data_IF_063081301457
#
_entry.id   IF_063081301457
#
_cell.length_a   1.000
_cell.length_b   1.000
_cell.length_c   1.000
_cell.angle_alpha   90.00
_cell.angle_beta   90.00
_cell.angle_gamma   90.00
#
_symmetry.space_group_name_H-M   'P 1'
#
loop_
_entity.id
_entity.type
_entity.pdbx_description
1 polymer ?
#
# COMPACT_ATOMS: atom_id res chain seq x y z
N UNK A 1 19.71 40.32 3.76
CA UNK A 1 19.84 41.31 2.68
C UNK A 1 18.69 40.60 1.44
N UNK A 2 18.13 42.10 0.69
CA UNK A 2 17.21 41.96 -0.04
C UNK A 2 17.87 41.57 -1.51
N UNK A 3 17.81 40.33 -2.34
CA UNK A 3 18.42 39.35 -3.47
C UNK A 3 17.89 40.91 -4.64
N UNK A 4 18.99 40.46 -5.35
CA UNK A 4 18.63 41.31 -6.89
C UNK A 4 17.31 40.67 -7.53
N UNK A 5 17.30 39.28 -7.37
CA UNK A 5 16.33 38.69 -8.09
C UNK A 5 15.05 39.10 -7.19
N UNK A 6 14.74 39.11 -5.72
CA UNK A 6 13.18 39.63 -5.29
C UNK A 6 12.69 41.20 -5.94
N UNK A 7 13.96 41.55 -6.02
CA UNK A 7 13.25 43.25 -6.43
C UNK A 7 12.81 43.44 -7.74
N UNK A 8 13.42 42.23 -8.44
CA UNK A 8 12.91 42.43 -9.96
C UNK A 8 11.39 41.62 -9.82
N UNK A 9 11.51 40.25 -9.49
CA UNK A 9 10.43 39.63 -9.14
C UNK A 9 9.01 40.55 -8.87
N UNK A 10 9.11 41.57 -7.50
CA UNK A 10 8.50 42.62 -7.23
C UNK A 10 7.82 43.73 -8.39
N UNK A 11 9.03 44.07 -9.24
CA UNK A 11 8.96 44.90 -10.22
C UNK A 11 8.34 44.46 -11.69
N UNK A 12 8.50 42.69 -11.40
CA UNK A 12 7.11 42.48 -12.62
C UNK A 12 6.04 41.74 -12.02
N UNK A 13 5.44 42.09 -10.91
CA UNK A 13 4.23 41.90 -10.14
C UNK A 13 4.14 40.71 -10.02
N UNK A 14 5.15 39.74 -9.46
CA UNK A 14 5.28 38.60 -9.32
C UNK A 14 4.55 38.42 -7.80
N UNK A 15 3.57 37.69 -7.61
CA UNK A 15 3.02 37.58 -6.03
C UNK A 15 3.37 37.29 -5.37
N UNK A 16 3.41 37.48 -3.93
CA UNK A 16 4.01 37.93 -2.45
C UNK A 16 3.60 36.55 -1.81
N UNK A 17 4.54 35.39 -2.80
CA UNK A 17 4.58 34.13 -2.11
C UNK A 17 5.41 33.72 -1.16
N UNK A 18 5.04 33.00 0.22
CA UNK A 18 6.47 32.80 1.18
C UNK A 18 7.69 32.48 0.33
N UNK A 19 8.53 32.70 0.82
CA UNK A 19 9.91 33.15 -0.05
C UNK A 19 11.22 32.04 0.88
N UNK A 20 10.26 31.28 1.75
CA UNK A 20 11.09 30.68 3.05
C UNK A 20 10.62 29.04 3.07
N UNK A 21 11.75 28.31 2.75
CA UNK A 21 11.45 26.87 3.26
C UNK A 21 9.95 26.76 4.02
N UNK A 22 9.68 26.98 5.32
CA UNK A 22 9.01 26.35 6.17
C UNK A 22 7.75 27.24 5.80
N UNK A 23 7.60 28.08 5.90
CA UNK A 23 6.52 29.02 4.92
C UNK A 23 6.06 28.64 3.87
N UNK A 24 6.85 27.91 2.92
CA UNK A 24 6.12 27.07 1.62
C UNK A 24 5.53 25.84 1.81
N UNK A 25 6.06 24.92 3.14
CA UNK A 25 5.91 23.90 3.90
C UNK A 25 4.56 24.04 4.09
N UNK A 26 4.25 24.65 5.44
CA UNK A 26 3.03 25.00 6.07
C UNK A 26 2.01 25.43 5.02
N UNK A 27 2.11 26.25 4.06
CA UNK A 27 1.20 26.69 2.97
C UNK A 27 0.72 25.31 1.82
N UNK A 28 1.81 24.53 1.36
CA UNK A 28 1.42 23.46 0.93
C UNK A 28 0.92 22.27 1.69
N UNK A 29 1.08 21.90 3.11
CA UNK A 29 0.31 21.52 4.18
C UNK A 29 -1.06 21.51 4.20
N UNK A 30 -1.58 23.39 4.32
CA UNK A 30 -2.55 23.93 4.38
C UNK A 30 -3.84 23.54 3.13
N UNK A 31 -3.01 23.55 1.64
CA UNK A 31 -3.66 23.09 0.76
C UNK A 31 -4.04 21.27 0.59
N UNK A 32 -2.79 20.36 1.20
CA UNK A 32 -3.46 19.49 1.25
C UNK A 32 -4.23 18.72 2.13
N UNK A 33 -4.39 20.02 3.13
CA UNK A 33 -5.83 19.21 4.44
C UNK A 33 -7.28 19.57 3.53
N UNK A 34 -7.16 21.00 2.69
CA UNK A 34 -8.23 21.33 1.95
C UNK A 34 -8.67 20.37 0.76
N UNK A 35 -7.85 19.22 0.75
CA UNK A 35 -8.11 18.49 -0.38
C UNK A 35 -8.54 16.91 0.42
N UNK A 36 -8.67 17.08 1.75
CA UNK A 36 -8.98 15.85 2.33
C UNK A 36 -10.17 15.46 2.29
N UNK A 37 -10.56 14.00 2.34
CA UNK A 37 -11.76 13.37 1.98
C UNK A 37 -12.17 13.74 0.62
N UNK A 38 -11.62 14.34 -0.64
CA UNK A 38 -12.10 15.04 -1.71
C UNK A 38 -11.37 14.16 -2.44
N UNK A 39 -10.10 14.44 -2.71
CA UNK A 39 -8.88 14.00 -3.70
C UNK A 39 -7.87 13.56 -3.00
N UNK A 40 -8.01 13.64 -1.75
CA UNK A 40 -6.60 13.31 -0.75
C UNK A 40 -7.03 12.41 0.51
N UNK A 41 -6.20 11.53 0.84
CA UNK A 41 -6.55 10.73 1.90
C UNK A 41 -6.13 11.04 3.23
N UNK A 42 -6.77 11.26 4.30
CA UNK A 42 -6.36 11.49 5.67
C UNK A 42 -4.72 11.22 5.82
N UNK A 43 -4.75 9.91 5.84
CA UNK A 43 -3.03 9.31 5.55
C UNK A 43 -1.75 10.22 5.35
N UNK A 44 -2.52 10.27 4.10
CA UNK A 44 -1.52 11.28 3.17
C UNK A 44 -1.06 12.69 3.98
N UNK A 45 -2.17 13.47 4.66
CA UNK A 45 -1.57 14.67 4.81
C UNK A 45 -0.82 14.21 6.31
N UNK A 46 -1.23 13.06 7.72
CA UNK A 46 -0.41 12.80 8.66
C UNK A 46 0.96 12.54 7.53
N UNK A 47 1.15 11.49 7.03
CA UNK A 47 2.56 11.66 6.75
C UNK A 47 3.16 12.74 5.94
N UNK A 48 2.47 14.07 5.77
CA UNK A 48 3.19 15.35 5.09
C UNK A 48 3.80 16.19 6.02
N UNK A 49 2.77 16.20 7.04
CA UNK A 49 3.15 16.15 8.81
C UNK A 49 4.08 16.43 9.29
N UNK A 50 4.37 14.46 9.63
CA UNK A 50 5.73 14.02 10.14
C UNK A 50 6.70 14.86 8.83
N UNK A 51 6.61 14.98 7.95
CA UNK A 51 7.87 15.05 6.70
C UNK A 51 8.64 16.50 6.91
N UNK A 52 6.88 17.94 7.36
CA UNK A 52 7.11 18.86 7.66
C UNK A 52 8.17 19.06 9.09
N UNK A 53 7.56 18.04 10.20
CA UNK A 53 8.00 17.92 11.37
C UNK A 53 9.22 17.75 11.43
N UNK A 54 10.04 17.08 10.81
CA UNK A 54 11.43 16.74 10.07
C UNK A 54 11.91 17.76 10.20
N UNK A 55 11.75 18.00 9.29
CA UNK A 55 12.33 19.48 8.64
C UNK A 55 12.04 20.92 9.30
N UNK A 56 11.22 20.92 9.79
CA UNK A 56 11.38 22.11 11.41
C UNK A 56 12.85 22.08 12.15
N UNK A 57 12.50 20.27 12.82
CA UNK A 57 13.57 19.52 13.38
C UNK A 57 15.23 20.39 12.89
N UNK A 58 15.31 20.12 11.90
CA UNK A 58 16.69 20.29 10.67
C UNK A 58 16.89 21.85 10.44
N UNK A 59 16.00 21.97 10.45
CA UNK A 59 16.11 23.65 10.33
C UNK A 59 16.54 24.35 12.10
N UNK A 60 16.01 23.78 12.65
CA UNK A 60 16.16 24.49 13.93
C UNK A 60 17.55 23.67 14.32
N UNK A 61 17.80 22.58 14.00
CA UNK A 61 19.17 21.95 14.37
C UNK A 61 20.63 22.90 13.48
N UNK A 62 20.26 23.56 12.78
CA UNK A 62 21.14 24.45 12.24
C UNK A 62 20.90 25.49 12.90
N UNK A 63 20.45 25.98 14.26
CA UNK A 63 20.63 27.55 14.81
C UNK A 63 19.56 28.27 14.12
N UNK A 64 18.88 27.91 12.76
CA UNK A 64 18.18 28.96 12.04
C UNK A 64 16.95 29.03 12.51
N UNK A 65 16.12 30.27 11.80
CA UNK A 65 14.58 30.47 11.82
C UNK A 65 14.21 30.28 10.92
N UNK A 66 14.68 29.80 9.54
CA UNK A 66 14.03 29.49 7.86
C UNK A 66 15.16 29.49 7.57
N UNK A 67 15.10 29.52 6.12
CA UNK A 67 16.08 29.16 4.83
C UNK A 67 15.11 29.71 3.82
N UNK A 68 15.62 30.49 3.44
CA UNK A 68 14.91 31.57 2.01
C UNK A 68 15.33 30.70 1.07
N UNK A 69 14.30 29.99 -0.37
CA UNK A 69 14.25 29.39 -1.36
C UNK A 69 15.27 29.90 -1.82
N UNK A 70 15.37 30.93 -2.52
CA UNK A 70 16.04 31.32 -3.24
C UNK A 70 17.70 31.32 -2.89
N UNK A 71 18.12 31.00 -1.74
CA UNK A 71 19.88 30.41 -1.16
C UNK A 71 20.05 28.51 -1.41
N UNK A 72 19.11 28.30 -1.41
CA UNK A 72 19.15 26.74 -1.67
C UNK A 72 19.75 26.47 -3.06
N UNK A 73 21.27 25.16 -2.14
CA UNK A 73 22.09 24.57 -3.40
C UNK A 73 21.89 22.92 -2.97
N UNK A 74 21.90 22.44 -3.76
CA UNK A 74 22.22 20.61 -3.70
C UNK A 74 22.96 20.39 -2.21
N UNK A 75 24.02 21.35 -1.50
CA UNK A 75 24.60 20.89 -0.05
C UNK A 75 23.65 20.83 0.66
N UNK A 76 22.54 21.57 0.78
CA UNK A 76 21.36 21.23 1.65
C UNK A 76 20.84 20.09 1.58
N UNK A 77 20.44 19.65 0.25
CA UNK A 77 19.63 18.14 0.43
C UNK A 77 20.61 17.12 0.78
N UNK A 78 22.21 17.00 0.68
CA UNK A 78 23.21 16.61 0.79
C UNK A 78 22.97 16.68 3.11
N UNK A 79 22.99 17.79 3.57
CA UNK A 79 22.84 18.10 4.82
C UNK A 79 21.97 17.50 5.58
N UNK A 80 20.70 17.62 4.84
CA UNK A 80 19.05 16.84 4.76
C UNK A 80 19.08 15.62 5.32
N UNK A 81 19.80 14.97 4.08
CA UNK A 81 20.02 13.57 4.24
C UNK A 81 20.74 13.33 5.04
N UNK A 82 22.39 13.67 5.77
CA UNK A 82 23.00 13.33 6.78
C UNK A 82 22.45 13.59 7.79
N UNK A 83 21.70 14.53 8.35
CA UNK A 83 20.43 14.72 9.31
C UNK A 83 19.85 13.96 9.70
N UNK A 84 19.08 12.96 8.80
CA UNK A 84 17.82 11.98 9.04
C UNK A 84 18.44 10.74 8.67
N UNK A 85 19.85 10.59 8.25
CA UNK A 85 20.67 9.40 8.58
C UNK A 85 21.19 9.00 10.28
N UNK A 86 21.68 10.40 10.21
CA UNK A 86 21.81 10.49 12.01
C UNK A 86 20.78 9.84 12.53
N UNK A 87 19.64 10.62 12.59
CA UNK A 87 18.25 9.85 12.71
C UNK A 87 17.78 8.13 13.48
N UNK A 88 19.13 7.38 12.31
CA UNK A 88 18.93 5.96 12.38
C UNK A 88 17.32 5.28 11.44
N UNK A 89 17.11 6.28 10.36
CA UNK A 89 16.47 6.17 9.33
C UNK A 89 16.35 5.13 8.29
N UNK A 90 15.50 4.34 7.91
CA UNK A 90 15.45 3.70 6.90
C UNK A 90 15.50 4.34 5.10
N UNK A 91 16.70 3.89 4.59
CA UNK A 91 16.50 5.11 2.99
C UNK A 91 14.96 5.20 2.91
N UNK A 92 14.10 4.01 2.46
CA UNK A 92 12.93 4.51 2.27
C UNK A 92 12.11 5.12 2.95
N UNK A 93 12.61 5.72 3.90
CA UNK A 93 12.06 6.48 5.33
C UNK A 93 12.60 8.25 4.76
N UNK A 94 14.13 7.93 4.64
CA UNK A 94 14.77 9.01 4.29
C UNK A 94 14.36 9.84 2.76
N UNK A 95 14.47 8.83 1.60
CA UNK A 95 13.88 8.97 0.55
C UNK A 95 12.24 10.11 0.96
N UNK A 96 11.47 9.41 1.12
CA UNK A 96 10.23 10.25 1.46
C UNK A 96 10.47 11.68 1.95
N UNK A 97 11.28 11.72 2.84
CA UNK A 97 11.40 12.91 3.14
C UNK A 97 12.16 14.08 2.85
N UNK A 98 12.69 13.62 1.62
CA UNK A 98 13.61 14.27 0.65
C UNK A 98 13.02 14.74 -0.52
N UNK A 99 12.05 13.39 -0.33
CA UNK A 99 11.03 14.27 -2.07
C UNK A 99 9.93 15.34 -1.29
N UNK A 100 9.53 15.52 0.24
CA UNK A 100 9.14 16.40 0.58
C UNK A 100 9.55 17.89 0.16
N UNK A 101 10.96 17.23 1.10
CA UNK A 101 11.66 18.96 0.57
C UNK A 101 11.87 19.49 -1.01
N UNK A 102 12.46 18.25 -2.14
CA UNK A 102 11.92 18.25 -3.54
C UNK A 102 10.89 19.31 -3.53
N UNK A 103 9.68 18.38 -3.16
CA UNK A 103 8.54 18.90 -4.17
C UNK A 103 7.98 20.47 -4.06
N UNK A 104 8.69 20.94 -2.16
CA UNK A 104 8.39 22.31 -1.84
C UNK A 104 9.17 23.22 -2.95
N UNK A 105 10.66 22.51 -3.67
CA UNK A 105 11.56 23.63 -4.38
C UNK A 105 10.75 23.01 -6.06
N UNK A 106 10.01 22.35 -5.95
CA UNK A 106 9.34 22.39 -7.44
C UNK A 106 7.79 23.28 -7.22
N UNK A 107 7.06 23.27 -6.04
CA UNK A 107 6.29 24.69 -6.03
C UNK A 107 6.79 26.11 -6.00
N UNK A 108 8.24 25.99 -5.80
CA UNK A 108 8.41 27.78 -5.36
C UNK A 108 9.42 27.71 -7.47
N UNK A 109 9.21 26.82 -8.10
CA UNK A 109 9.83 26.84 -9.78
C UNK A 109 8.27 27.16 -10.05
N UNK A 110 6.95 27.03 -10.07
CA UNK A 110 5.72 27.10 -9.95
C UNK A 110 5.20 28.45 -9.95
N UNK A 111 5.52 28.70 -8.76
CA UNK A 111 5.58 30.23 -8.08
C UNK A 111 6.67 31.02 -8.91
N UNK A 112 7.46 30.80 -9.91
CA UNK A 112 8.52 31.40 -10.40
C UNK A 112 9.43 32.67 -8.89
N UNK A 113 9.82 31.65 -7.90
CA UNK A 113 10.66 31.78 -6.56
C UNK A 113 12.16 32.08 -7.33
N UNK A 114 12.31 30.95 -8.26
CA UNK A 114 13.53 30.16 -8.49
C UNK A 114 13.24 29.43 -9.86
N UNK A 115 14.35 29.36 -10.59
CA UNK A 115 14.56 29.22 -12.30
C UNK A 115 14.30 27.77 -12.52
N UNK A 116 14.97 26.90 -11.57
CA UNK A 116 14.77 25.19 -11.56
C UNK A 116 14.67 24.74 -10.06
N UNK A 117 14.38 23.41 -10.22
CA UNK A 117 14.90 22.86 -8.83
C UNK A 117 16.27 22.26 -8.91
N UNK A 118 16.91 23.03 -7.46
CA UNK A 118 17.96 22.65 -7.49
C UNK A 118 18.73 20.82 -6.83
N UNK A 119 17.80 20.26 -6.67
CA UNK A 119 17.71 18.70 -6.36
C UNK A 119 17.49 18.15 -7.41
N UNK A 120 17.41 18.40 -8.70
CA UNK A 120 16.98 18.02 -9.80
C UNK A 120 17.58 16.47 -10.28
N UNK A 121 19.37 16.60 -10.09
CA UNK A 121 20.21 16.07 -10.08
C UNK A 121 20.10 15.02 -9.28
N UNK A 122 20.04 15.43 -8.22
CA UNK A 122 20.06 14.85 -6.38
C UNK A 122 19.93 13.05 -6.92
N UNK A 123 20.57 12.41 -6.12
CA UNK A 123 20.62 10.91 -5.97
C UNK A 123 19.88 10.62 -4.62
N UNK A 124 18.84 9.50 -4.85
CA UNK A 124 17.86 9.24 -3.63
C UNK A 124 18.72 7.88 -3.23
N UNK A 125 18.58 7.67 -1.92
CA UNK A 125 19.35 6.49 -1.01
C UNK A 125 18.93 5.09 -2.05
N UNK A 126 19.63 4.24 -2.23
CA UNK A 126 19.47 2.88 -3.00
C UNK A 126 18.19 1.98 -1.75
N UNK A 127 17.50 1.81 -2.40
CA UNK A 127 16.26 0.97 -1.20
C UNK A 127 16.13 -0.17 -2.03
N UNK A 128 15.96 -1.57 -1.24
CA UNK A 128 15.87 -2.60 -2.06
C UNK A 128 14.78 -3.29 -1.54
N UNK A 129 13.54 -3.69 -2.40
CA UNK A 129 11.94 -4.06 -1.83
C UNK A 129 12.65 -5.63 -2.00
N UNK A 130 13.04 -5.97 -0.68
CA UNK A 130 12.15 -7.40 0.21
C UNK A 130 11.33 -7.64 -0.36
N UNK A 131 10.56 -8.43 -1.10
CA UNK A 131 8.83 -9.01 -1.05
C UNK A 131 9.19 -10.19 -0.04
N UNK A 132 7.92 -9.68 0.79
CA UNK A 132 8.11 -10.62 1.80
C UNK A 132 6.54 -11.55 1.84
N UNK A 133 6.70 -12.79 1.48
CA UNK A 133 5.20 -13.43 1.02
C UNK A 133 5.85 -15.26 2.21
N UNK A 134 4.42 -15.70 2.50
CA UNK A 134 4.40 -17.42 2.74
C UNK A 134 4.73 -18.28 2.05
N UNK A 135 5.35 -19.11 2.01
CA UNK A 135 5.25 -20.41 1.27
C UNK A 135 4.08 -21.19 1.38
N UNK A 136 3.97 -22.49 1.04
CA UNK A 136 2.71 -22.80 0.91
C UNK A 136 2.59 -23.88 2.05
N UNK A 137 3.51 -24.04 2.73
CA UNK A 137 3.32 -25.11 3.99
C UNK A 137 2.99 -24.09 5.22
N UNK A 138 3.66 -22.58 5.32
CA UNK A 138 3.47 -22.06 6.02
C UNK A 138 1.27 -21.34 5.93
N UNK A 139 0.94 -21.69 5.14
CA UNK A 139 -0.17 -21.38 4.79
C UNK A 139 -1.12 -22.22 5.21
N UNK A 140 -0.45 -23.68 4.95
CA UNK A 140 -1.22 -24.94 5.84
C UNK A 140 -0.86 -24.84 7.01
N UNK A 141 -0.13 -24.63 7.57
CA UNK A 141 -0.16 -24.49 9.08
C UNK A 141 -1.26 -23.45 9.81
N UNK A 142 -0.86 -22.06 9.08
CA UNK A 142 -1.98 -21.25 9.50
C UNK A 142 -3.60 -21.68 9.47
N UNK A 143 -3.88 -22.57 8.08
CA UNK A 143 -4.44 -23.00 8.21
C UNK A 143 -5.19 -24.32 9.07
N UNK A 144 -4.55 -24.96 9.71
CA UNK A 144 -4.76 -26.21 10.43
C UNK A 144 -4.70 -25.60 12.14
N UNK A 145 -4.55 -24.31 12.18
CA UNK A 145 -4.28 -23.67 13.80
C UNK A 145 -5.70 -23.88 13.96
N UNK A 146 -5.78 -23.88 15.35
CA UNK A 146 -7.14 -24.14 16.84
C UNK A 146 -6.74 -23.05 17.33
N UNK A 147 -7.41 -21.83 17.02
CA UNK A 147 -7.46 -20.33 18.03
C UNK A 147 -8.78 -19.91 18.87
N UNK A 148 -8.52 -19.79 20.17
CA UNK A 148 -9.30 -19.71 20.98
C UNK A 148 -9.82 -18.47 20.88
N UNK A 149 -9.11 -17.06 20.76
CA UNK A 149 -9.46 -15.73 21.10
C UNK A 149 -10.06 -15.69 19.37
N UNK A 150 -11.53 -15.18 20.03
CA UNK A 150 -11.95 -14.33 19.10
C UNK A 150 -11.57 -13.24 18.13
N UNK A 151 -10.66 -12.88 18.43
CA UNK A 151 -9.87 -11.57 17.94
C UNK A 151 -8.73 -12.14 17.13
N UNK A 152 -8.03 -13.16 17.81
CA UNK A 152 -7.00 -13.94 16.92
C UNK A 152 -7.65 -15.12 15.71
N UNK A 153 -8.70 -15.17 15.61
CA UNK A 153 -9.31 -16.08 15.30
C UNK A 153 -9.73 -15.15 14.14
N UNK A 154 -10.62 -14.03 14.20
CA UNK A 154 -10.43 -13.39 13.50
C UNK A 154 -9.66 -13.15 12.44
N UNK A 155 -8.52 -12.50 13.35
CA UNK A 155 -7.33 -11.99 12.11
C UNK A 155 -6.93 -13.34 11.11
N UNK A 156 -6.48 -14.15 12.16
CA UNK A 156 -6.55 -15.51 10.95
C UNK A 156 -6.84 -15.97 9.97
N UNK A 157 -8.40 -15.83 10.00
CA UNK A 157 -8.93 -16.37 9.11
C UNK A 157 -9.31 -14.91 7.88
N UNK A 158 -9.17 -13.39 8.77
CA UNK A 158 -8.81 -12.55 7.09
C UNK A 158 -7.40 -12.64 6.54
N UNK A 159 -6.30 -12.79 7.53
CA UNK A 159 -5.22 -13.03 6.59
C UNK A 159 -5.44 -14.41 5.98
N UNK A 160 -6.22 -15.71 5.60
CA UNK A 160 -6.23 -16.68 4.92
C UNK A 160 -6.89 -15.86 4.32
N UNK A 161 -7.83 -15.50 3.84
CA UNK A 161 -8.73 -15.01 3.06
C UNK A 161 -7.82 -13.76 2.32
N UNK A 162 -6.94 -13.44 2.93
CA UNK A 162 -6.13 -11.78 2.21
C UNK A 162 -5.17 -13.20 0.80
N UNK A 163 -4.68 -14.47 1.79
CA UNK A 163 -3.87 -15.17 0.57
C UNK A 163 -4.61 -16.15 -0.44
N UNK A 164 -5.47 -15.91 -0.33
CA UNK A 164 -6.62 -16.40 -1.53
C UNK A 164 -7.08 -15.49 -2.74
N UNK A 165 -7.28 -14.23 -1.88
CA UNK A 165 -8.09 -13.57 -2.65
C UNK A 165 -7.34 -12.08 -3.08
N UNK A 166 -5.94 -12.18 -2.86
CA UNK A 166 -5.11 -10.78 -2.84
C UNK A 166 -5.59 -9.50 -2.52
N UNK A 167 -7.00 -9.85 -1.26
CA UNK A 167 -7.31 -8.35 -1.59
C UNK A 167 -6.64 -7.79 -0.43
N UNK A 168 -6.80 -6.35 -0.03
CA UNK A 168 -6.36 -5.38 0.87
C UNK A 168 -6.82 -5.08 2.36
N UNK A 169 -6.47 -4.90 3.34
CA UNK A 169 -7.04 -4.74 4.51
C UNK A 169 -8.20 -4.07 4.57
N UNK A 170 -8.04 -2.60 3.78
CA UNK A 170 -9.18 -1.52 3.34
C UNK A 170 -10.44 -1.81 3.10
N UNK A 171 -10.00 -2.74 1.94
CA UNK A 171 -11.05 -3.34 1.13
C UNK A 171 -11.65 -4.88 1.55
N UNK A 172 -11.29 -5.62 2.53
CA UNK A 172 -11.92 -6.88 3.14
C UNK A 172 -12.84 -6.22 4.17
N UNK A 173 -12.39 -4.89 5.01
CA UNK A 173 -12.98 -4.00 6.27
C UNK A 173 -14.69 -3.52 5.45
N UNK A 174 -14.21 -3.31 4.16
CA UNK A 174 -15.72 -2.99 3.63
C UNK A 174 -16.00 -3.66 2.61
N UNK A 175 -16.17 -4.85 2.40
CA UNK A 175 -16.28 -6.04 2.07
C UNK A 175 -17.59 -6.64 2.35
N UNK A 176 -18.85 -6.11 1.55
CA UNK A 176 -19.99 -6.75 1.79
C UNK A 176 -20.91 -8.00 1.06
N UNK A 177 -21.54 -8.93 1.93
CA UNK A 177 -22.26 -9.94 0.51
C UNK A 177 -22.69 -10.20 -0.55
N UNK A 178 -23.48 -8.43 -0.69
CA UNK A 178 -23.47 -7.84 -2.28
C UNK A 178 -22.20 -7.77 -3.04
N UNK A 179 -20.96 -7.86 -2.84
CA UNK A 179 -20.00 -7.98 -3.75
C UNK A 179 -19.63 -9.16 -3.72
N UNK A 180 -20.42 -10.04 -3.74
CA UNK A 180 -19.90 -11.49 -4.27
C UNK A 180 -21.32 -11.29 -5.18
N UNK A 181 -20.49 -12.10 -6.15
CA UNK A 181 -21.87 -12.55 -7.31
C UNK A 181 -21.65 -14.03 -7.84
N UNK A 182 -22.55 -14.35 -8.63
CA UNK A 182 -22.43 -15.44 -9.21
C UNK A 182 -22.68 -15.32 -10.94
N UNK A 183 -21.72 -15.91 -11.40
CA UNK A 183 -21.73 -16.22 -12.42
C UNK A 183 -22.79 -17.41 -13.69
N UNK A 184 -23.04 -17.00 -14.98
CA UNK A 184 -24.03 -17.72 -15.22
C UNK A 184 -23.51 -19.62 -14.75
N UNK A 185 -22.34 -20.25 -14.90
CA UNK A 185 -21.80 -21.09 -15.03
C UNK A 185 -21.66 -21.69 -13.35
N UNK A 186 -21.91 -20.96 -12.19
CA UNK A 186 -22.34 -21.21 -11.09
C UNK A 186 -20.86 -20.78 -10.10
N UNK A 187 -20.10 -20.28 -11.07
CA UNK A 187 -18.45 -19.76 -10.26
C UNK A 187 -18.73 -18.46 -9.32
N UNK A 188 -18.40 -18.59 -8.20
CA UNK A 188 -18.40 -16.89 -7.56
C UNK A 188 -17.71 -16.45 -7.59
N UNK A 189 -17.44 -15.14 -7.62
CA UNK A 189 -16.59 -14.19 -7.62
C UNK A 189 -17.31 -12.55 -6.72
N UNK A 190 -15.96 -11.84 -6.47
CA UNK A 190 -15.76 -11.13 -5.83
C UNK A 190 -15.62 -10.05 -7.02
N UNK A 191 -16.61 -8.64 -6.68
CA UNK A 191 -16.16 -7.45 -8.07
C UNK A 191 -16.77 -6.53 -6.78
N UNK A 192 -15.69 -5.84 -7.10
CA UNK A 192 -15.68 -4.25 -6.46
C UNK A 192 -14.93 -3.45 -6.82
N UNK A 193 -15.06 -1.83 -6.53
CA UNK A 193 -13.49 -1.01 -6.50
C UNK A 193 -12.63 -0.83 -5.37
N UNK A 194 -11.68 -0.64 -5.36
CA UNK A 194 -10.50 -0.91 -4.11
C UNK A 194 -10.79 1.02 -3.80
N UNK A 195 -10.92 1.12 -2.21
CA UNK A 195 -11.08 1.67 -1.23
C UNK A 195 -10.02 2.80 -1.54
N UNK A 196 -8.51 2.24 -1.91
CA UNK A 196 -7.47 3.06 -2.93
C UNK A 196 -7.62 3.91 -3.31
N UNK A 197 -7.48 3.28 -5.07
CA UNK A 197 -6.87 3.71 -5.92
C UNK A 197 -8.77 4.05 -6.94
N UNK A 198 -9.43 3.50 -6.78
CA UNK A 198 -11.03 3.34 -7.20
C UNK A 198 -10.76 2.63 -8.77
N UNK A 199 -10.08 1.48 -8.77
CA UNK A 199 -10.10 0.75 -9.62
C UNK A 199 -10.75 -0.37 -9.43
N UNK A 200 -11.59 -0.76 -10.32
CA UNK A 200 -12.15 -2.37 -10.20
C UNK A 200 -11.72 -3.14 -10.18
N UNK A 201 -12.05 -4.36 -9.38
CA UNK A 201 -11.26 -5.55 -9.58
C UNK A 201 -12.35 -6.63 -9.18
N UNK A 202 -11.79 -7.76 -10.05
CA UNK A 202 -12.84 -8.84 -10.12
C UNK A 202 -11.78 -10.21 -9.14
N UNK A 203 -12.28 -10.75 -8.93
CA UNK A 203 -11.68 -12.01 -8.15
C UNK A 203 -12.39 -12.95 -8.18
N UNK A 204 -12.35 -14.38 -9.20
CA UNK A 204 -13.11 -15.61 -9.17
C UNK A 204 -12.86 -16.18 -7.30
N UNK A 205 -13.35 -16.98 -6.79
CA UNK A 205 -13.45 -17.07 -5.72
C UNK A 205 -12.81 -18.81 -5.24
N UNK A 206 -11.66 -18.60 -4.46
CA UNK A 206 -11.09 -19.97 -4.39
C UNK A 206 -11.98 -20.64 -3.60
N UNK A 207 -12.88 -22.14 -3.52
CA UNK A 207 -13.09 -23.13 -2.20
C UNK A 207 -12.81 -22.14 -0.97
N UNK A 208 -11.55 -22.28 -0.18
CA UNK A 208 -10.95 -21.74 1.14
C UNK A 208 -11.60 -20.51 1.06
N UNK A 209 -11.63 -19.75 0.07
CA UNK A 209 -12.26 -17.94 0.38
C UNK A 209 -13.35 -18.18 0.60
N UNK A 210 -14.21 -19.41 -0.33
CA UNK A 210 -15.92 -19.27 0.00
C UNK A 210 -16.23 -19.81 1.07
N UNK A 211 -15.43 -21.42 1.28
CA UNK A 211 -15.52 -21.91 3.22
C UNK A 211 -15.61 -20.61 4.47
N UNK A 212 -14.81 -19.63 4.18
CA UNK A 212 -14.37 -18.42 4.94
C UNK A 212 -15.80 -17.93 4.80
N UNK A 213 -16.12 -17.37 4.02
CA UNK A 213 -17.71 -16.43 3.65
C UNK A 213 -18.78 -17.41 4.18
N UNK A 214 -18.77 -18.24 4.00
CA UNK A 214 -20.07 -19.34 4.33
C UNK A 214 -19.82 -19.15 5.55
N UNK A 215 -18.46 -20.04 6.32
CA UNK A 215 -18.76 -19.26 7.72
C UNK A 215 -18.92 -17.97 8.71
N UNK A 216 -18.39 -17.49 8.23
CA UNK A 216 -18.55 -16.11 8.77
C UNK A 216 -20.37 -15.86 8.79
N UNK A 217 -20.68 -16.01 7.60
CA UNK A 217 -22.46 -16.25 7.45
C UNK A 217 -22.93 -16.41 8.70
N UNK A 218 -22.70 -18.28 8.76
CA UNK A 218 -23.43 -18.93 9.61
C UNK A 218 -22.74 -17.99 10.90
N UNK A 219 -21.71 -17.84 11.48
CA UNK A 219 -21.94 -17.33 12.67
C UNK A 219 -22.43 -15.70 12.65
N UNK A 220 -22.68 -14.95 11.80
CA UNK A 220 -23.61 -14.39 12.60
C UNK A 220 -24.97 -14.28 12.40
N UNK A 221 -25.33 -15.37 11.81
CA UNK A 221 -26.69 -15.60 11.57
C UNK A 221 -26.89 -16.29 13.01
N UNK A 222 -26.32 -17.02 13.67
CA UNK A 222 -26.37 -18.09 14.87
C UNK A 222 -26.10 -16.74 16.15
N UNK A 223 -25.24 -15.15 15.83
CA UNK A 223 -25.69 -14.63 17.16
C UNK A 223 -26.22 -13.40 17.15
N UNK A 224 -27.53 -13.82 16.43
CA UNK A 224 -29.14 -12.57 15.97
C UNK A 224 -28.60 -11.46 15.43
N UNK A 225 -27.93 -12.01 14.30
CA UNK A 225 -27.76 -10.48 13.45
C UNK A 225 -27.97 -8.93 14.03
N UNK A 226 -26.64 -8.54 13.75
CA UNK A 226 -26.45 -6.89 14.21
C UNK A 226 -26.55 -6.33 14.82
N UNK A 227 -25.22 -6.24 15.66
CA UNK A 227 -24.73 -5.33 16.65
C UNK A 227 -24.39 -4.24 16.01
N UNK A 228 -25.35 -3.27 16.04
CA UNK A 228 -24.81 -2.04 15.67
C UNK A 228 -23.68 -1.10 16.12
N UNK A 229 -22.91 -0.50 15.64
CA UNK A 229 -21.77 -0.28 16.43
C UNK A 229 -21.91 1.23 16.02
N UNK A 230 -21.79 1.72 17.66
CA UNK A 230 -22.38 3.33 17.21
C UNK A 230 -20.86 4.00 17.32
N UNK A 231 -20.38 4.05 15.94
CA UNK A 231 -19.08 5.36 15.91
C UNK A 231 -20.31 6.67 16.19
N UNK A 232 -19.41 7.25 17.07
CA UNK A 232 -19.56 9.12 17.59
C UNK A 232 -19.83 9.45 16.14
N UNK A 233 -20.48 10.25 15.54
CA UNK A 233 -20.46 11.26 14.38
C UNK A 233 -20.46 10.74 13.02
N UNK A 234 -20.78 9.68 12.51
CA UNK A 234 -21.11 8.99 11.27
C UNK A 234 -22.23 8.13 11.22
N UNK A 235 -22.98 8.64 9.58
CA UNK A 235 -24.45 7.83 9.98
C UNK A 235 -24.26 6.21 9.81
N UNK A 236 -24.96 5.61 10.34
CA UNK A 236 -25.13 4.31 10.88
C UNK A 236 -25.02 3.37 9.62
N UNK A 237 -24.11 2.71 9.34
CA UNK A 237 -23.23 1.71 8.54
C UNK A 237 -24.28 0.39 9.10
N UNK A 238 -24.86 -0.20 8.67
CA UNK A 238 -25.77 -1.58 8.81
C UNK A 238 -24.39 -2.37 9.02
N UNK A 239 -23.97 -2.88 9.76
CA UNK A 239 -23.15 -3.96 10.11
C UNK A 239 -23.20 -5.18 9.83
N UNK A 240 -24.57 -5.95 9.78
CA UNK A 240 -25.40 -7.02 8.88
C UNK A 240 -25.18 -7.47 7.20
N UNK A 241 -24.27 -6.66 6.79
CA UNK A 241 -23.96 -6.67 5.41
C UNK A 241 -22.18 -7.01 5.14
N UNK A 242 -21.37 -6.90 6.15
CA UNK A 242 -20.08 -6.83 6.28
C UNK A 242 -19.81 -8.59 6.14
N UNK A 243 -19.16 -8.55 5.49
CA UNK A 243 -18.72 -10.03 5.35
C UNK A 243 -17.46 -10.27 6.57
N UNK A 244 -16.52 -9.25 7.23
CA UNK A 244 -15.91 -9.08 8.18
C UNK A 244 -16.31 -7.82 9.20
N UNK A 245 -17.41 -8.02 9.84
CA UNK A 245 -17.63 -7.36 10.96
C UNK A 245 -16.59 -7.02 11.69
N UNK A 246 -16.03 -6.01 12.41
CA UNK A 246 -14.60 -5.89 13.17
C UNK A 246 -14.85 -4.84 14.03
N UNK A 247 -15.20 -4.86 15.34
CA UNK A 247 -14.85 -4.06 16.13
C UNK A 247 -13.54 -3.68 16.75
N UNK A 248 -12.67 -4.15 16.39
CA UNK A 248 -11.23 -3.58 16.84
C UNK A 248 -10.51 -2.95 15.91
N UNK A 249 -9.49 -1.96 16.47
CA UNK A 249 -8.52 -1.14 15.56
C UNK A 249 -7.74 -2.17 14.70
N UNK A 250 -6.99 -1.73 13.87
CA UNK A 250 -6.01 -2.41 13.16
C UNK A 250 -4.66 -2.73 13.56
N UNK A 251 -4.66 -2.08 13.97
CA UNK A 251 -3.44 -2.10 15.36
C UNK A 251 -3.32 -3.69 16.29
N UNK A 252 -4.89 -3.48 16.72
CA UNK A 252 -5.35 -4.33 17.54
C UNK A 252 -5.20 -6.01 16.20
N UNK A 253 -5.39 -5.73 15.62
CA UNK A 253 -5.59 -7.03 14.92
C UNK A 253 -4.00 -7.48 14.21
N UNK A 254 -3.43 -6.52 14.09
CA UNK A 254 -2.05 -6.83 13.57
C UNK A 254 -0.99 -7.56 14.69
N UNK A 255 -1.69 -6.93 15.81
CA UNK A 255 -1.27 -7.55 17.27
C UNK A 255 -1.49 -8.73 17.65
N UNK A 256 -2.52 -9.46 17.12
CA UNK A 256 -3.47 -10.64 17.37
C UNK A 256 -2.66 -11.66 16.25
N UNK A 257 -2.48 -11.07 14.89
CA UNK A 257 -2.10 -11.48 13.88
C UNK A 257 -0.52 -11.72 14.20
N UNK A 258 0.61 -11.36 14.60
CA UNK A 258 1.58 -11.47 15.72
C UNK A 258 1.49 -12.66 16.56
N UNK A 259 0.83 -12.88 17.41
CA UNK A 259 0.39 -13.81 18.21
C UNK A 259 -0.03 -15.10 17.54
N UNK A 260 -1.04 -15.56 16.28
CA UNK A 260 -1.22 -16.31 15.78
C UNK A 260 0.34 -16.91 14.28
N UNK A 261 0.72 -15.83 14.13
CA UNK A 261 2.47 -15.61 13.11
C UNK A 261 3.17 -16.71 14.21
N UNK A 262 3.72 -16.57 15.54
CA UNK A 262 3.97 -16.98 16.38
C UNK A 262 3.86 -18.46 17.05
N UNK A 263 2.54 -19.04 17.10
CA UNK A 263 2.13 -20.31 17.15
C UNK A 263 2.06 -21.15 15.99
N UNK A 264 2.18 -20.83 15.11
CA UNK A 264 2.61 -21.63 13.69
C UNK A 264 4.32 -21.72 13.69
N UNK A 265 4.88 -21.25 14.49
CA UNK A 265 6.74 -20.48 14.12
C UNK A 265 6.66 -20.13 13.40
N UNK A 266 6.47 -19.09 12.69
CA UNK A 266 6.37 -18.41 11.22
C UNK A 266 7.83 -17.22 12.09
N UNK A 267 8.74 -17.52 11.26
CA UNK A 267 9.35 -16.13 12.02
C UNK A 267 9.18 -14.91 11.46
N UNK A 268 8.49 -14.93 10.11
CA UNK A 268 8.62 -12.97 9.84
C UNK A 268 7.16 -12.50 10.29
N UNK A 269 7.45 -11.30 10.62
CA UNK A 269 6.24 -10.95 11.48
C UNK A 269 5.10 -11.06 10.44
N UNK A 270 4.05 -11.58 10.63
CA UNK A 270 2.24 -11.48 9.57
C UNK A 270 1.79 -10.23 9.22
N UNK A 271 1.54 -10.11 8.56
CA UNK A 271 1.04 -9.02 7.94
C UNK A 271 0.10 -8.90 7.04
N UNK A 272 -1.02 -8.09 6.48
CA UNK A 272 -2.49 -8.48 5.23
C UNK A 272 -1.68 -8.02 4.41
N UNK A 273 -0.48 -7.42 4.29
CA UNK A 273 0.32 -6.75 2.91
C UNK A 273 0.83 -8.11 2.59
N UNK A 274 1.56 -8.61 3.59
CA UNK A 274 2.43 -9.93 3.34
C UNK A 274 1.53 -11.27 2.63
N UNK A 275 0.29 -11.36 3.61
CA UNK A 275 -0.63 -12.41 2.49
C UNK A 275 -1.22 -11.43 1.67
N UNK A 276 -1.64 -10.55 0.53
CA UNK A 276 -1.55 -10.01 -0.34
C UNK A 276 -0.53 -10.18 -1.48
N UNK A 277 1.22 -10.50 -0.34
CA UNK A 277 1.91 -10.48 -1.58
C UNK A 277 2.47 -12.16 -1.88
N UNK A 278 1.89 -12.94 -0.81
CA UNK A 278 1.43 -14.57 -0.91
C UNK A 278 0.74 -14.84 -2.17
N UNK A 279 -0.25 -14.13 -1.67
CA UNK A 279 -1.66 -14.57 -3.03
C UNK A 279 -0.67 -14.24 -4.42
N UNK A 280 0.17 -12.97 -5.06
CA UNK A 280 0.53 -12.61 -6.09
C UNK A 280 1.43 -13.41 -6.59
N UNK A 281 2.53 -13.82 -5.75
CA UNK A 281 3.52 -15.18 -5.73
C UNK A 281 3.10 -16.42 -6.44
N UNK A 282 1.87 -16.93 -5.47
CA UNK A 282 1.41 -17.97 -5.40
C UNK A 282 0.68 -18.07 -6.93
N UNK A 283 0.09 -17.00 -7.16
CA UNK A 283 -0.92 -16.83 -8.56
C UNK A 283 0.12 -16.98 -9.73
N UNK A 284 1.36 -16.04 -9.54
CA UNK A 284 2.49 -16.16 -10.52
C UNK A 284 3.30 -17.16 -10.98
N UNK A 285 3.57 -18.54 -9.56
CA UNK A 285 4.26 -19.80 -9.13
C UNK A 285 3.03 -20.42 -10.23
N UNK A 286 1.83 -20.65 -9.87
CA UNK A 286 0.50 -21.21 -10.91
C UNK A 286 0.77 -20.87 -12.15
N UNK A 287 1.27 -20.39 -13.02
CA UNK A 287 1.22 -19.59 -14.49
C UNK A 287 -0.09 -18.66 -14.68
N UNK A 288 -0.85 -18.24 -13.51
CA UNK A 288 -1.89 -17.29 -13.98
C UNK A 288 -1.29 -16.00 -14.66
N UNK A 289 -1.57 -15.01 -15.90
CA UNK A 289 -1.29 -14.27 -16.52
C UNK A 289 -0.90 -13.16 -15.26
N UNK A 290 0.07 -11.82 -15.55
CA UNK A 290 0.39 -11.03 -14.65
C UNK A 290 -0.49 -9.82 -14.91
N UNK A 291 -1.00 -9.64 -16.06
CA UNK A 291 -2.22 -9.03 -16.78
C UNK A 291 -3.54 -9.21 -15.84
N UNK A 292 -3.53 -10.59 -15.34
CA UNK A 292 -5.01 -10.69 -14.73
C UNK A 292 -4.63 -11.28 -13.33
N UNK A 293 -3.80 -11.22 -12.77
CA UNK A 293 -2.94 -10.89 -11.14
C UNK A 293 -3.32 -9.51 -10.79
N UNK A 294 -3.03 -8.66 -11.67
CA UNK A 294 -3.01 -7.43 -11.55
C UNK A 294 -4.55 -6.84 -11.47
N UNK A 295 -5.24 -7.00 -12.44
CA UNK A 295 -6.92 -7.04 -12.40
C UNK A 295 -7.04 -7.94 -10.59
N UNK A 296 -6.90 -9.31 -10.63
CA UNK A 296 -7.87 -9.74 -9.32
C UNK A 296 -7.46 -8.89 -8.40
N UNK A 297 -6.04 -7.90 -8.36
CA UNK A 297 -5.68 -7.11 -7.24
C UNK A 297 -5.81 -6.10 -7.22
N UNK A 298 -6.48 -5.56 -8.33
CA UNK A 298 -7.06 -3.75 -8.57
C UNK A 298 -5.67 -3.11 -8.62
N UNK A 299 -4.64 -3.32 -9.56
CA UNK A 299 -3.26 -3.05 -9.48
C UNK A 299 -4.43 -1.62 -10.49
N UNK A 300 -3.40 -0.29 -10.24
CA UNK A 300 -3.80 0.84 -11.62
C UNK A 300 -2.42 0.74 -12.63
N UNK A 301 -1.45 0.15 -12.22
CA UNK A 301 -0.21 -0.55 -13.33
C UNK A 301 0.13 -1.57 -12.92
N UNK A 302 0.86 -2.44 -14.30
CA UNK A 302 1.12 -3.80 -14.32
C UNK A 302 2.87 -3.74 -13.69
N UNK A 303 3.67 -2.23 -13.53
CA UNK A 303 4.48 -2.33 -12.53
C UNK A 303 4.18 -2.50 -11.35
N UNK A 304 3.43 -1.99 -10.58
CA UNK A 304 2.72 -3.16 -9.30
C UNK A 304 2.90 -4.40 -8.88
N UNK A 305 2.45 -5.31 -10.14
CA UNK A 305 2.71 -6.55 -10.23
C UNK A 305 4.01 -7.16 -10.49
N UNK A 306 4.26 -6.35 -11.54
CA UNK A 306 6.07 -7.06 -11.89
C UNK A 306 6.77 -7.54 -10.57
N UNK A 307 6.59 -6.93 -9.44
CA UNK A 307 7.66 -7.26 -8.25
C UNK A 307 7.35 -8.83 -8.18
N UNK A 308 6.15 -9.44 -8.16
CA UNK A 308 5.95 -10.69 -7.97
C UNK A 308 6.91 -11.71 -9.72
N UNK A 309 6.89 -11.35 -10.05
CA UNK A 309 7.88 -11.43 -11.35
C UNK A 309 9.29 -11.59 -11.23
N UNK A 310 9.88 -11.51 -10.53
CA UNK A 310 11.02 -12.46 -9.64
C UNK A 310 11.32 -13.61 -10.23
N UNK A 311 11.07 -13.65 -11.67
CA UNK A 311 11.77 -15.21 -11.78
C UNK A 311 12.71 -16.17 -11.24
N UNK A 312 12.98 -17.39 -10.67
CA UNK A 312 13.68 -17.86 -10.26
C UNK A 312 14.05 -18.73 -11.54
N UNK A 313 15.50 -19.15 -11.56
CA UNK A 313 15.86 -20.21 -12.70
C UNK A 313 14.81 -21.45 -12.09
N UNK A 314 14.61 -21.98 -11.12
CA UNK A 314 13.54 -22.87 -11.21
C UNK A 314 12.43 -22.68 -11.69
N UNK A 315 11.59 -21.37 -11.97
CA UNK A 315 10.36 -20.74 -12.94
C UNK A 315 10.49 -20.77 -14.41
N UNK A 316 11.80 -20.29 -14.44
CA UNK A 316 12.58 -20.52 -16.04
C UNK A 316 12.60 -22.19 -16.56
N UNK A 317 13.17 -23.09 -16.16
CA UNK A 317 13.31 -24.32 -16.26
C UNK A 317 11.56 -25.39 -16.19
N UNK A 318 10.74 -24.91 -15.50
CA UNK A 318 9.83 -25.68 -15.13
C UNK A 318 8.89 -24.73 -16.40
N UNK A 319 8.99 -23.45 -16.63
CA UNK A 319 8.02 -22.87 -18.14
C UNK A 319 8.30 -23.50 -18.94
N UNK A 320 10.00 -24.02 -19.15
CA UNK A 320 10.72 -24.79 -20.74
C UNK A 320 10.22 -25.81 -20.31
N UNK A 321 10.57 -26.93 -19.44
CA UNK A 321 9.58 -27.87 -19.13
C UNK A 321 8.52 -28.08 -19.76
N UNK A 322 7.63 -27.24 -19.41
CA UNK A 322 5.85 -27.31 -20.05
C UNK A 322 5.90 -27.10 -21.42
N UNK A 323 6.67 -26.21 -22.02
CA UNK A 323 6.78 -25.94 -23.43
C UNK A 323 7.58 -27.13 -23.78
N UNK A 324 7.96 -28.20 -23.66
CA UNK A 324 8.94 -28.97 -24.22
C UNK A 324 7.76 -30.24 -24.40
N UNK A 325 7.49 -30.05 -22.88
CA UNK A 325 5.78 -31.65 -22.98
C UNK A 325 4.52 -31.10 -24.06
N UNK A 326 4.46 -29.76 -23.90
CA UNK A 326 3.33 -29.13 -25.10
C UNK A 326 3.90 -29.73 -26.37
N UNK A 327 5.05 -29.57 -26.97
CA UNK A 327 5.68 -29.77 -28.08
C UNK A 327 5.59 -31.20 -28.63
N UNK A 328 5.83 -32.24 -27.61
CA UNK A 328 6.17 -33.61 -27.43
C UNK A 328 4.69 -34.23 -27.55
N UNK A 329 3.64 -33.60 -27.15
CA UNK A 329 2.60 -34.04 -26.97
C UNK A 329 1.82 -34.04 -28.27
N UNK A 330 2.07 -32.32 -28.68
CA UNK A 330 1.30 -32.25 -30.64
C UNK A 330 2.44 -33.19 -31.51
N UNK A 331 3.21 -33.65 -31.29
CA UNK A 331 3.82 -34.26 -32.49
C UNK A 331 3.49 -35.53 -32.28
N UNK A 332 3.38 -35.84 -31.26
CA UNK A 332 2.44 -37.47 -31.01
C UNK A 332 0.98 -37.44 -31.30
N UNK A 333 0.36 -36.68 -31.53
CA UNK A 333 -0.73 -36.31 -32.26
C UNK A 333 -0.72 -35.83 -33.66
N UNK A 334 0.42 -35.54 -34.25
CA UNK A 334 0.39 -35.65 -35.96
C UNK A 334 0.78 -36.83 -36.35
N UNK A 335 1.82 -37.68 -35.65
CA UNK A 335 2.65 -38.95 -35.78
C UNK A 335 1.31 -40.12 -35.76
N UNK A 336 0.48 -40.02 -35.15
CA UNK A 336 -0.93 -41.08 -34.48
C UNK A 336 -1.95 -41.08 -35.90
N UNK A 337 -1.99 -39.86 -37.48
CA UNK A 337 -2.81 -39.49 -38.16
C UNK A 337 -2.40 -39.96 -39.21
#
# INVERSE_FOLDING_TARGET
MVSVELIKNRLQGIATHPTTVLAMSKTELQSVKECVGKSKAESTYQNLCYSDKLLCEFVKDKGIKDIPVTIITEDLFEEYRFYLKKQGLAAATINRYLCWLSRLMYRAVSQRLIRCNPFENTKYEKTEQKIRFLQKNDVAKLMALKVNDKEAEQARRMFIFACFTGLAIADMEHLQYGHIQTAADGQKYIRKERQKTRVEFVVPLHPIAEAIIKHCKAEQEKNGGGQSVKEKGKTETRTDNLVFPCDCSRSVMSAKLSIVGKACGIRERLSYHMARHTFGTMSMSAGIPIESIAKMMGHASIASTQIYAQVTDNKISEDMDRLISKYQKEKVKEEAI
#
